data_IF_783502480788
#
_entry.id   IF_783502480788
#
_cell.length_a   1.000
_cell.length_b   1.000
_cell.length_c   1.000
_cell.angle_alpha   90.00
_cell.angle_beta   90.00
_cell.angle_gamma   90.00
#
_symmetry.space_group_name_H-M   'P 1'
#
loop_
_entity.id
_entity.type
_entity.pdbx_description
1 polymer ?
#
# COMPACT_ATOMS: atom_id res chain seq x y z
N UNK A 1 -19.56 39.59 -15.78
CA UNK A 1 -21.23 39.01 -16.09
C UNK A 1 -21.53 36.94 -16.19
N UNK A 2 -20.37 37.30 -17.46
CA UNK A 2 -20.35 35.30 -18.38
C UNK A 2 -19.86 34.07 -17.15
N UNK A 3 -18.95 34.75 -16.47
CA UNK A 3 -18.55 33.92 -15.17
C UNK A 3 -19.49 33.31 -14.26
N UNK A 4 -20.51 33.99 -13.63
CA UNK A 4 -21.37 33.74 -12.51
C UNK A 4 -22.45 32.99 -13.46
N UNK A 5 -23.09 32.93 -14.69
CA UNK A 5 -23.73 32.40 -15.56
C UNK A 5 -22.55 31.19 -15.77
N UNK A 6 -21.75 30.48 -16.14
CA UNK A 6 -21.26 29.53 -16.67
C UNK A 6 -21.08 29.04 -15.47
N UNK A 7 -20.69 28.99 -14.36
CA UNK A 7 -20.80 28.37 -13.33
C UNK A 7 -22.10 27.69 -12.59
N UNK A 8 -23.25 28.45 -13.05
CA UNK A 8 -24.61 28.29 -12.53
C UNK A 8 -25.36 26.75 -13.38
N UNK A 9 -24.87 27.15 -15.28
CA UNK A 9 -24.98 26.41 -15.92
C UNK A 9 -24.68 25.07 -15.63
N UNK A 10 -23.48 25.27 -15.38
CA UNK A 10 -22.18 23.32 -15.19
C UNK A 10 -23.23 23.41 -13.55
N UNK A 11 -23.09 23.99 -12.75
CA UNK A 11 -24.05 22.98 -11.25
C UNK A 11 -25.69 22.65 -12.01
N UNK A 12 -26.11 23.23 -12.58
CA UNK A 12 -27.56 22.76 -12.80
C UNK A 12 -27.20 21.45 -13.90
N UNK A 13 -26.11 21.45 -14.54
CA UNK A 13 -25.94 20.24 -15.71
C UNK A 13 -25.34 19.03 -15.00
N UNK A 14 -24.94 19.58 -13.62
CA UNK A 14 -24.17 17.99 -12.50
C UNK A 14 -25.80 18.16 -11.74
N UNK A 15 -26.05 19.28 -11.47
CA UNK A 15 -27.33 18.75 -10.75
C UNK A 15 -28.41 17.74 -11.48
N UNK A 16 -28.31 18.19 -12.94
CA UNK A 16 -29.08 16.81 -13.72
C UNK A 16 -28.95 15.88 -14.10
N UNK A 17 -27.77 15.85 -14.31
CA UNK A 17 -27.36 14.30 -14.22
C UNK A 17 -26.77 13.38 -13.32
N UNK A 18 -27.06 13.77 -12.02
CA UNK A 18 -27.23 13.03 -11.07
C UNK A 18 -28.43 13.09 -10.67
N UNK A 19 -29.60 13.82 -10.96
CA UNK A 19 -30.73 13.36 -10.61
C UNK A 19 -31.01 12.11 -11.48
N UNK A 20 -30.69 12.37 -12.63
CA UNK A 20 -31.19 11.03 -14.00
C UNK A 20 -30.67 10.32 -13.30
N UNK A 21 -29.60 10.00 -12.12
CA UNK A 21 -29.22 8.48 -11.76
C UNK A 21 -30.05 7.79 -10.54
N UNK A 22 -30.77 8.86 -9.68
CA UNK A 22 -31.39 8.81 -8.22
C UNK A 22 -32.60 9.12 -8.49
N UNK A 23 -33.45 9.71 -9.30
CA UNK A 23 -35.19 10.25 -9.47
C UNK A 23 -35.54 9.16 -10.73
N UNK A 24 -36.90 8.60 -10.28
CA UNK A 24 -37.49 8.09 -11.64
C UNK A 24 -37.35 9.05 -12.80
N UNK A 25 -37.66 7.91 -14.05
CA UNK A 25 -37.55 8.76 -15.30
C UNK A 25 -38.89 10.54 -15.20
N UNK A 26 -40.08 9.87 -14.40
CA UNK A 26 -41.37 10.93 -14.34
C UNK A 26 -40.58 11.96 -13.36
N UNK A 27 -39.99 11.75 -12.34
CA UNK A 27 -39.42 12.67 -11.30
C UNK A 27 -38.41 13.51 -11.88
N UNK A 28 -37.18 12.83 -12.76
CA UNK A 28 -36.35 13.64 -13.53
C UNK A 28 -36.98 14.46 -14.37
N UNK A 29 -38.01 14.14 -15.61
CA UNK A 29 -38.23 14.73 -16.28
C UNK A 29 -39.32 15.56 -15.55
N UNK A 30 -40.03 15.88 -14.98
CA UNK A 30 -40.48 17.14 -13.95
C UNK A 30 -39.81 17.99 -13.16
N UNK A 31 -38.07 17.46 -12.85
CA UNK A 31 -37.33 18.58 -12.26
C UNK A 31 -36.53 19.31 -13.74
N UNK A 32 -36.73 18.39 -14.63
CA UNK A 32 -35.57 19.00 -15.43
C UNK A 32 -36.79 20.30 -16.31
N UNK A 33 -38.06 19.69 -16.72
CA UNK A 33 -39.04 20.83 -17.07
C UNK A 33 -38.95 22.31 -15.65
N UNK A 34 -38.79 21.81 -14.86
CA UNK A 34 -38.66 23.04 -13.64
C UNK A 34 -37.66 23.88 -14.01
N UNK A 35 -36.49 23.18 -13.84
CA UNK A 35 -35.03 23.68 -13.37
C UNK A 35 -34.90 24.18 -14.90
N UNK A 36 -34.74 23.75 -16.11
CA UNK A 36 -34.28 23.99 -17.60
C UNK A 36 -34.99 24.48 -18.10
N UNK A 37 -36.70 23.81 -18.59
CA UNK A 37 -37.42 24.73 -18.85
C UNK A 37 -38.52 25.80 -17.81
N UNK A 38 -37.84 26.16 -17.26
CA UNK A 38 -38.49 27.25 -16.18
C UNK A 38 -39.99 26.97 -15.99
N UNK A 39 -40.69 25.89 -16.12
CA UNK A 39 -42.19 25.88 -16.16
C UNK A 39 -42.48 26.14 -14.55
N UNK A 40 -43.55 26.95 -14.65
CA UNK A 40 -44.13 27.46 -13.72
C UNK A 40 -44.15 25.81 -12.49
N UNK A 41 -44.75 25.77 -11.43
CA UNK A 41 -45.18 24.68 -10.53
C UNK A 41 -46.43 24.58 -11.08
N UNK A 42 -47.25 25.51 -11.48
CA UNK A 42 -49.40 25.32 -11.16
C UNK A 42 -49.16 24.54 -12.77
N UNK A 43 -48.52 24.86 -13.94
CA UNK A 43 -48.59 23.99 -15.37
C UNK A 43 -47.82 22.87 -14.86
N UNK A 44 -46.87 22.60 -14.43
CA UNK A 44 -46.38 21.14 -14.11
C UNK A 44 -47.37 20.43 -13.17
N UNK A 45 -48.13 20.57 -12.24
CA UNK A 45 -49.41 20.36 -11.60
C UNK A 45 -50.62 19.68 -11.97
N UNK A 46 -50.89 20.66 -13.58
CA UNK A 46 -51.49 20.16 -14.78
C UNK A 46 -51.12 19.08 -15.79
N UNK A 47 -49.49 19.60 -16.21
CA UNK A 47 -49.33 18.49 -17.17
C UNK A 47 -49.27 17.16 -16.68
N UNK A 48 -48.51 16.84 -15.30
CA UNK A 48 -48.94 15.73 -14.72
C UNK A 48 -49.69 14.91 -13.73
N UNK A 49 -50.99 15.44 -13.90
CA UNK A 49 -51.71 15.76 -13.16
C UNK A 49 -51.38 15.56 -11.27
N UNK A 50 -50.92 15.96 -10.93
CA UNK A 50 -50.29 16.04 -9.46
C UNK A 50 -50.59 17.40 -9.01
N UNK A 51 -50.37 17.09 -7.70
CA UNK A 51 -50.62 18.46 -6.33
C UNK A 51 -49.54 19.38 -6.69
N UNK A 52 -49.55 20.46 -6.87
CA UNK A 52 -48.42 21.17 -6.46
C UNK A 52 -47.51 21.19 -5.33
N UNK A 53 -48.62 20.89 -4.11
CA UNK A 53 -47.27 20.31 -3.19
C UNK A 53 -46.49 19.06 -3.40
N UNK A 54 -47.16 17.80 -3.92
CA UNK A 54 -46.66 16.64 -4.55
C UNK A 54 -45.32 17.35 -5.61
N UNK A 55 -45.11 17.89 -6.65
CA UNK A 55 -43.92 18.67 -7.14
C UNK A 55 -43.12 19.10 -6.36
N UNK A 56 -43.68 20.44 -5.30
CA UNK A 56 -42.56 20.81 -4.25
C UNK A 56 -41.84 19.66 -3.72
N UNK A 57 -43.17 18.16 -2.97
CA UNK A 57 -41.66 17.17 -2.33
C UNK A 57 -41.23 16.47 -3.67
N UNK A 58 -41.65 16.20 -4.80
CA UNK A 58 -40.58 15.26 -5.44
C UNK A 58 -39.39 16.25 -5.77
N UNK A 59 -39.13 17.99 -5.96
CA UNK A 59 -37.92 18.82 -5.80
C UNK A 59 -37.53 19.01 -3.98
N UNK A 60 -37.80 18.59 -3.22
CA UNK A 60 -37.38 18.77 -1.99
C UNK A 60 -36.39 17.13 -2.05
N UNK A 61 -36.87 16.12 -2.37
CA UNK A 61 -36.71 14.99 -2.31
C UNK A 61 -35.38 14.48 -3.25
N UNK A 62 -35.40 15.11 -4.50
CA UNK A 62 -34.46 15.09 -5.43
C UNK A 62 -33.27 15.83 -5.00
N UNK A 63 -33.65 17.25 -4.33
CA UNK A 63 -32.68 18.36 -3.83
C UNK A 63 -31.55 17.38 -2.43
N UNK A 64 -32.13 16.91 -1.80
CA UNK A 64 -31.80 15.86 -0.48
C UNK A 64 -31.22 14.76 -1.36
N UNK A 65 -31.28 13.80 -1.74
CA UNK A 65 -30.62 12.78 -2.99
C UNK A 65 -29.53 13.14 -2.94
N UNK A 66 -29.93 14.47 -3.92
CA UNK A 66 -28.00 15.21 -4.47
C UNK A 66 -27.05 15.54 -3.66
N UNK A 67 -27.70 15.97 -2.72
CA UNK A 67 -27.08 16.62 -1.49
C UNK A 67 -26.13 15.11 -0.55
N UNK A 68 -27.25 14.34 -0.48
CA UNK A 68 -26.25 13.10 0.09
C UNK A 68 -25.41 12.54 -0.63
N UNK A 69 -25.37 12.38 -2.15
CA UNK A 69 -24.60 12.16 -2.59
C UNK A 69 -23.31 12.89 -3.03
N UNK A 70 -23.50 13.98 -2.93
CA UNK A 70 -22.01 14.93 -2.57
C UNK A 70 -21.27 14.82 -1.46
N UNK A 71 -21.82 14.69 -0.36
CA UNK A 71 -21.61 14.08 0.82
C UNK A 71 -20.48 12.90 0.34
N UNK A 72 -21.06 12.25 0.11
CA UNK A 72 -20.61 11.11 -0.19
C UNK A 72 -19.44 11.34 -1.14
N UNK A 73 -19.23 11.62 -2.17
CA UNK A 73 -18.19 11.97 -3.01
C UNK A 73 -16.84 12.86 -2.31
N UNK A 74 -17.34 13.58 -1.08
CA UNK A 74 -16.21 14.24 -0.61
C UNK A 74 -16.28 13.26 0.51
N UNK A 75 -16.52 11.94 0.95
CA UNK A 75 -16.27 11.35 1.67
C UNK A 75 -15.26 10.16 1.41
N UNK A 76 -15.55 9.76 0.05
CA UNK A 76 -14.74 9.03 -0.86
C UNK A 76 -13.27 9.38 -0.90
N UNK A 77 -13.04 10.69 -1.68
CA UNK A 77 -11.54 11.91 -1.84
C UNK A 77 -11.54 11.71 -0.51
N UNK A 78 -12.16 12.18 0.83
CA UNK A 78 -11.00 11.77 2.04
C UNK A 78 -10.50 10.78 2.24
N UNK A 79 -11.09 9.26 2.07
CA UNK A 79 -10.11 7.88 2.20
C UNK A 79 -9.38 8.06 0.97
N UNK A 80 -9.37 8.36 -0.29
CA UNK A 80 -8.25 8.37 -0.96
C UNK A 80 -7.08 9.16 -0.67
N UNK A 81 -7.56 10.49 -0.78
CA UNK A 81 -6.34 10.82 0.00
C UNK A 81 -5.59 9.80 1.22
N UNK A 82 -6.71 9.53 2.46
CA UNK A 82 -5.74 8.87 3.74
C UNK A 82 -5.09 7.73 3.16
N UNK A 83 -5.43 7.84 2.13
CA UNK A 83 -5.07 6.18 1.93
C UNK A 83 -3.67 6.07 1.15
N UNK A 84 -3.41 7.21 0.05
CA UNK A 84 -2.59 7.35 -0.33
C UNK A 84 -1.75 8.12 0.67
N UNK A 85 -1.48 8.79 1.59
CA UNK A 85 -0.91 9.45 2.90
C UNK A 85 -0.23 8.34 3.45
N UNK A 86 -1.24 6.89 3.89
CA UNK A 86 -0.49 5.78 4.31
C UNK A 86 0.25 4.60 3.20
N UNK A 87 -0.11 4.66 2.14
CA UNK A 87 0.74 4.26 1.50
C UNK A 87 2.47 4.95 1.20
N UNK A 88 2.17 6.34 1.44
CA UNK A 88 3.27 6.93 1.51
C UNK A 88 4.23 6.77 3.19
N UNK A 89 3.94 6.33 3.52
CA UNK A 89 3.82 6.24 5.37
C UNK A 89 4.67 4.78 5.10
N UNK A 90 3.63 3.97 4.78
CA UNK A 90 4.61 2.31 4.87
C UNK A 90 6.01 2.57 4.24
N UNK A 91 5.79 3.26 2.95
CA UNK A 91 6.87 2.96 1.77
C UNK A 91 8.10 3.76 2.47
N UNK A 92 8.24 4.30 3.62
CA UNK A 92 9.20 5.02 4.35
C UNK A 92 9.70 4.37 5.30
N UNK A 93 8.72 4.02 5.91
CA UNK A 93 8.92 2.64 7.18
C UNK A 93 9.59 1.91 6.56
N UNK A 94 9.43 0.63 5.40
CA UNK A 94 9.86 -0.04 4.86
C UNK A 94 11.54 0.04 4.31
N UNK A 95 11.50 1.33 3.80
CA UNK A 95 13.03 1.27 3.87
C UNK A 95 14.09 2.18 4.62
N UNK A 96 13.33 2.26 5.52
CA UNK A 96 14.12 2.50 6.73
C UNK A 96 14.23 1.58 7.59
N UNK A 97 13.79 0.64 7.28
CA UNK A 97 13.98 -1.06 7.92
C UNK A 97 14.62 -1.84 7.03
N UNK A 98 14.53 -1.74 5.70
CA UNK A 98 15.77 -2.01 4.91
C UNK A 98 17.04 -1.79 4.88
N UNK A 99 17.49 -0.09 5.18
CA UNK A 99 18.36 0.19 5.51
C UNK A 99 19.19 0.16 6.58
N UNK A 100 18.57 0.03 7.96
CA UNK A 100 18.78 -0.95 9.00
C UNK A 100 19.57 -2.27 8.90
N UNK A 101 18.23 -3.56 8.12
CA UNK A 101 18.57 -4.14 7.88
C UNK A 101 20.12 -4.41 7.36
N UNK A 102 20.04 -3.85 6.33
CA UNK A 102 21.84 -3.37 4.84
C UNK A 102 22.74 -3.10 5.79
N UNK A 103 22.53 -2.10 7.05
CA UNK A 103 23.31 -1.97 7.79
C UNK A 103 23.67 -2.82 8.51
N UNK A 104 22.87 -3.41 9.53
CA UNK A 104 23.76 -4.37 10.25
C UNK A 104 23.90 -5.71 10.01
N UNK A 105 23.89 -6.15 8.68
CA UNK A 105 24.15 -7.50 7.84
C UNK A 105 25.42 -6.89 7.36
N UNK A 106 26.04 -5.44 7.05
CA UNK A 106 27.02 -4.96 6.32
C UNK A 106 28.05 -5.20 8.13
N UNK A 107 27.54 -4.48 8.90
CA UNK A 107 28.30 -5.04 10.25
C UNK A 107 29.12 -6.17 10.61
N UNK A 108 27.87 -7.38 10.47
CA UNK A 108 27.93 -8.45 10.87
C UNK A 108 29.00 -8.92 10.21
N UNK A 109 28.96 -8.47 8.44
CA UNK A 109 29.93 -9.49 7.78
C UNK A 109 31.09 -9.18 7.80
N UNK A 110 31.48 -7.76 8.54
CA UNK A 110 33.03 -7.25 9.16
C UNK A 110 33.86 -7.55 10.30
N UNK A 111 32.59 -8.66 11.13
CA UNK A 111 33.02 -9.39 12.80
C UNK A 111 34.00 -10.23 12.23
N UNK A 112 35.06 -10.38 13.00
CA UNK A 112 36.46 -11.48 12.68
C UNK A 112 35.27 -12.41 13.58
N UNK A 113 36.29 -13.58 12.65
CA UNK A 113 35.49 -14.64 13.24
C UNK A 113 36.48 -15.40 15.43
N UNK A 114 37.78 -14.78 15.67
CA UNK A 114 38.09 -14.58 16.83
C UNK A 114 37.32 -13.70 17.91
N UNK A 115 36.86 -12.61 17.29
CA UNK A 115 35.85 -12.13 18.16
C UNK A 115 34.29 -12.92 18.50
N UNK A 116 34.02 -13.84 18.04
CA UNK A 116 33.32 -14.54 18.25
C UNK A 116 33.02 -15.38 19.58
N UNK A 117 31.93 -15.26 20.61
CA UNK A 117 32.14 -16.69 21.84
C UNK A 117 32.31 -17.95 21.06
N UNK A 118 32.22 -18.40 20.50
CA UNK A 118 31.96 -19.78 19.30
C UNK A 118 33.01 -20.45 19.93
N UNK A 119 33.03 -21.73 20.27
CA UNK A 119 34.59 -21.99 20.52
C UNK A 119 34.83 -23.07 19.54
N UNK A 120 35.55 -22.15 18.55
CA UNK A 120 36.52 -23.39 17.66
C UNK A 120 36.60 -23.93 17.93
N UNK A 121 36.96 -25.67 17.21
CA UNK A 121 37.75 -26.65 17.21
C UNK A 121 39.04 -26.13 16.94
N UNK A 122 40.19 -26.66 16.99
CA UNK A 122 41.46 -25.81 16.97
C UNK A 122 41.56 -26.71 15.44
N UNK A 123 40.79 -27.44 14.77
CA UNK A 123 40.98 -28.07 13.60
C UNK A 123 40.31 -27.04 12.37
N UNK A 124 38.85 -27.43 12.84
CA UNK A 124 38.40 -26.00 11.89
C UNK A 124 39.00 -24.88 11.72
N UNK A 125 39.70 -24.25 13.44
CA UNK A 125 40.49 -22.97 13.47
C UNK A 125 41.32 -22.75 12.47
N UNK A 126 42.43 -23.92 12.37
CA UNK A 126 43.76 -23.93 11.94
C UNK A 126 43.12 -24.04 9.99
N UNK A 127 42.32 -25.05 10.13
CA UNK A 127 41.68 -25.12 8.02
C UNK A 127 40.93 -23.60 7.76
N UNK A 128 40.32 -22.65 8.44
CA UNK A 128 39.65 -21.20 8.34
C UNK A 128 40.98 -20.84 7.99
N UNK A 129 41.87 -20.77 9.17
CA UNK A 129 42.93 -19.87 8.73
C UNK A 129 43.96 -20.34 7.69
N UNK A 130 44.13 -21.56 7.37
CA UNK A 130 44.78 -21.52 6.63
C UNK A 130 44.37 -21.52 4.82
N UNK A 131 43.10 -20.85 4.84
CA UNK A 131 42.04 -20.88 3.71
C UNK A 131 41.84 -18.97 3.87
N UNK A 132 42.60 -18.59 4.33
CA UNK A 132 43.15 -17.08 4.86
C UNK A 132 41.34 -16.32 5.12
N UNK A 133 40.63 -17.05 5.77
CA UNK A 133 39.11 -17.14 6.18
C UNK A 133 39.16 -16.42 8.10
N UNK A 134 39.02 -15.00 7.89
CA UNK A 134 39.35 -14.22 9.18
C UNK A 134 38.07 -13.45 9.84
N UNK A 135 37.31 -12.92 8.53
CA UNK A 135 36.02 -12.36 9.03
C UNK A 135 35.07 -13.24 8.54
N UNK A 136 33.55 -12.81 9.04
CA UNK A 136 32.66 -13.40 8.53
C UNK A 136 31.53 -13.23 7.38
N UNK A 137 32.53 -12.25 6.39
CA UNK A 137 32.62 -12.03 5.13
C UNK A 137 33.13 -12.90 4.58
N UNK A 138 34.42 -13.44 4.67
CA UNK A 138 35.24 -14.34 4.44
C UNK A 138 34.66 -15.84 3.75
N UNK A 139 34.08 -16.01 5.12
CA UNK A 139 33.32 -17.47 5.56
C UNK A 139 32.25 -16.95 4.42
N UNK A 140 30.94 -16.17 4.34
CA UNK A 140 30.19 -15.83 3.42
C UNK A 140 30.38 -16.36 2.09
N UNK A 141 31.42 -15.67 1.67
CA UNK A 141 31.87 -15.47 0.35
C UNK A 141 32.25 -17.14 -0.80
N UNK A 142 32.19 -17.92 0.41
CA UNK A 142 32.17 -19.53 -0.11
C UNK A 142 30.79 -20.01 -0.10
N UNK A 143 30.08 -20.33 -0.75
CA UNK A 143 28.88 -21.48 -0.51
C UNK A 143 29.24 -22.74 -0.17
N UNK A 144 28.29 -22.62 0.83
CA UNK A 144 28.15 -23.88 2.04
C UNK A 144 28.48 -24.93 1.37
N UNK A 145 27.89 -25.55 0.10
CA UNK A 145 28.27 -26.98 -0.66
C UNK A 145 29.76 -26.75 -1.16
N UNK A 146 30.23 -25.94 -0.77
CA UNK A 146 31.84 -25.91 -1.97
C UNK A 146 32.77 -26.08 -0.73
N UNK A 147 32.15 -26.24 0.69
CA UNK A 147 33.35 -26.35 1.58
C UNK A 147 33.94 -27.87 1.92
N UNK A 148 32.30 -28.69 1.13
CA UNK A 148 33.28 -30.17 0.95
C UNK A 148 34.54 -30.32 0.57
N UNK A 149 34.53 -29.54 -0.73
CA UNK A 149 35.57 -29.50 -1.66
C UNK A 149 37.09 -29.19 -1.17
N UNK A 150 37.31 -28.59 0.39
CA UNK A 150 38.25 -28.03 0.65
C UNK A 150 38.70 -29.62 1.44
N UNK A 151 40.22 -29.65 1.28
CA UNK A 151 41.13 -30.92 1.91
C UNK A 151 41.00 -31.06 3.16
N UNK A 152 40.46 -32.13 3.85
CA UNK A 152 40.05 -32.00 5.48
C UNK A 152 38.83 -31.55 6.37
N UNK A 153 37.79 -30.59 5.35
CA UNK A 153 36.49 -30.65 5.78
C UNK A 153 35.61 -31.81 5.25
N UNK A 154 35.44 -32.47 6.77
CA UNK A 154 34.70 -33.83 7.02
C UNK A 154 33.60 -33.73 7.66
N UNK A 155 32.72 -34.40 8.10
CA UNK A 155 31.21 -34.40 8.62
C UNK A 155 31.32 -33.27 9.74
N UNK A 156 32.59 -33.56 10.61
CA UNK A 156 32.80 -32.81 12.12
C UNK A 156 32.75 -31.42 11.54
N UNK A 157 34.03 -31.04 10.80
CA UNK A 157 34.05 -29.54 10.19
C UNK A 157 32.98 -29.21 9.82
N UNK A 158 31.91 -29.87 8.93
CA UNK A 158 30.65 -29.53 8.36
C UNK A 158 29.34 -29.06 9.66
N UNK A 159 29.61 -30.41 10.41
CA UNK A 159 28.52 -29.60 11.56
C UNK A 159 29.21 -28.87 12.60
N UNK A 160 29.92 -28.54 12.61
CA UNK A 160 30.79 -27.35 13.53
C UNK A 160 30.87 -26.05 12.46
N UNK A 161 30.84 -26.16 11.55
CA UNK A 161 30.68 -25.01 10.69
C UNK A 161 29.18 -24.44 10.85
N UNK A 162 28.11 -25.62 10.72
CA UNK A 162 26.72 -25.29 10.81
C UNK A 162 26.67 -24.88 12.11
N UNK A 163 26.90 -25.23 13.67
CA UNK A 163 26.59 -24.82 14.39
C UNK A 163 27.14 -23.47 14.84
N UNK A 164 28.10 -22.96 14.29
CA UNK A 164 28.60 -21.65 14.37
C UNK A 164 27.44 -21.12 13.46
N UNK A 165 27.37 -21.23 12.65
CA UNK A 165 26.47 -20.41 11.85
C UNK A 165 24.93 -20.27 12.73
N UNK A 166 24.52 -21.27 13.23
CA UNK A 166 23.21 -21.48 13.80
C UNK A 166 23.69 -20.78 15.46
N UNK A 167 25.03 -20.94 15.94
CA UNK A 167 25.15 -19.67 17.17
C UNK A 167 25.33 -18.30 16.62
N UNK A 168 25.84 -17.93 15.61
CA UNK A 168 26.16 -16.29 15.36
C UNK A 168 24.19 -15.92 14.95
N UNK A 169 23.29 -16.80 14.31
CA UNK A 169 22.49 -16.59 13.75
C UNK A 169 22.75 -16.12 12.16
N UNK A 170 23.55 -16.23 11.93
CA UNK A 170 23.71 -15.96 10.20
C UNK A 170 23.44 -16.66 9.41
N UNK A 171 22.41 -17.36 9.19
CA UNK A 171 21.75 -18.48 7.86
C UNK A 171 21.40 -17.44 7.50
N UNK A 172 20.95 -16.45 7.16
CA UNK A 172 20.80 -15.19 5.74
C UNK A 172 21.65 -15.32 5.08
N UNK A 173 22.43 -15.29 5.31
CA UNK A 173 23.97 -14.76 4.71
C UNK A 173 24.75 -15.83 4.06
N UNK A 174 24.08 -17.31 4.21
CA UNK A 174 24.46 -18.38 3.16
C UNK A 174 23.61 -18.50 2.56
N UNK A 175 24.35 -18.58 1.01
CA UNK A 175 23.42 -18.97 -0.31
C UNK A 175 23.23 -20.51 0.04
N UNK A 176 22.19 -20.91 -0.08
CA UNK A 176 21.70 -22.61 0.44
C UNK A 176 21.65 -22.83 1.46
N UNK A 177 21.98 -21.96 2.80
CA UNK A 177 21.64 -22.27 3.91
C UNK A 177 19.83 -23.10 4.04
N UNK A 178 19.06 -22.81 3.61
CA UNK A 178 17.86 -23.30 3.67
C UNK A 178 17.39 -25.03 2.82
N UNK A 179 17.40 -25.62 3.09
CA UNK A 179 17.05 -26.95 2.57
C UNK A 179 15.82 -27.00 1.66
#
# INVERSE_FOLDING_TARGET
>A
MDEAKNLIDRTNSFYIDMSKKVLTEKEYEIIYQMLVSKKPIIELANDYNLSSERIRQIYRDAYNKVKSITELFQEIDYYKQRRDKLKGECRNDFREIRMLDDAEKTEVLKKKLIDSAFPFSKRLWNMLVSLDIHIIGDLVSIPLQEYQNFRGFKRVCKSELIAFIEFENIEELFDGYQK
#
